data_IF_558990107375
#
_entry.id   IF_558990107375
#
_cell.length_a   1.000
_cell.length_b   1.000
_cell.length_c   1.000
_cell.angle_alpha   90.00
_cell.angle_beta   90.00
_cell.angle_gamma   90.00
#
_symmetry.space_group_name_H-M   'P 1'
#
loop_
_entity.id
_entity.type
_entity.pdbx_description
1 polymer ?
#
# COMPACT_ATOMS: atom_id res chain seq x y z
N UNK A 1 -24.76 4.20 -27.00
CA UNK A 1 -23.84 3.58 -27.58
C UNK A 1 -22.70 3.23 -26.76
N UNK A 2 -22.19 1.93 -27.00
CA UNK A 2 -21.52 1.05 -25.80
C UNK A 2 -20.30 1.53 -24.93
N UNK A 3 -20.32 1.91 -23.47
CA UNK A 3 -19.32 2.01 -22.85
C UNK A 3 -18.81 0.40 -22.61
N UNK A 4 -18.04 -0.12 -23.29
CA UNK A 4 -17.59 -1.64 -23.07
C UNK A 4 -16.47 -1.51 -22.18
N UNK A 5 -16.31 -1.11 -21.15
CA UNK A 5 -15.42 -0.96 -20.30
C UNK A 5 -14.15 -2.08 -20.03
N UNK A 6 -12.79 -1.99 -19.83
CA UNK A 6 -11.66 -3.12 -20.14
C UNK A 6 -12.03 -4.01 -18.67
N UNK A 7 -12.40 -5.33 -19.17
CA UNK A 7 -12.66 -5.95 -18.12
C UNK A 7 -11.54 -6.89 -18.49
N UNK A 8 -10.79 -6.59 -17.35
CA UNK A 8 -9.50 -7.18 -16.91
C UNK A 8 -9.40 -8.67 -17.58
N UNK A 9 -8.32 -9.02 -18.51
CA UNK A 9 -7.90 -10.31 -19.14
C UNK A 9 -7.30 -11.08 -17.44
N UNK A 10 -8.52 -11.48 -16.66
CA UNK A 10 -7.67 -11.99 -15.20
C UNK A 10 -8.74 -13.40 -14.98
N UNK A 11 -9.24 -13.85 -16.27
CA UNK A 11 -10.14 -14.93 -15.84
C UNK A 11 -10.50 -16.21 -15.88
N UNK A 12 -9.84 -17.03 -17.01
CA UNK A 12 -9.28 -18.67 -17.04
C UNK A 12 -8.43 -18.91 -16.33
N UNK A 13 -7.42 -18.93 -16.31
CA UNK A 13 -6.23 -19.82 -14.93
C UNK A 13 -6.75 -19.42 -14.02
N UNK A 14 -7.02 -18.46 -13.47
CA UNK A 14 -7.70 -18.42 -12.22
C UNK A 14 -8.97 -19.35 -11.55
N UNK A 15 -9.53 -19.36 -12.67
CA UNK A 15 -11.42 -19.97 -12.22
C UNK A 15 -10.56 -21.68 -12.54
N UNK A 16 -9.81 -22.24 -13.13
CA UNK A 16 -9.47 -23.65 -13.38
C UNK A 16 -8.90 -23.92 -11.60
N UNK A 17 -7.99 -23.28 -11.34
CA UNK A 17 -6.82 -23.26 -10.22
C UNK A 17 -8.12 -23.00 -9.11
N UNK A 18 -9.52 -22.35 -8.98
CA UNK A 18 -10.41 -22.46 -8.26
C UNK A 18 -11.55 -23.33 -7.84
N UNK A 19 -11.63 -24.34 -9.12
CA UNK A 19 -12.19 -25.52 -8.82
C UNK A 19 -11.76 -26.49 -8.46
N UNK A 20 -10.21 -26.89 -8.51
CA UNK A 20 -9.88 -28.08 -8.07
C UNK A 20 -9.60 -27.66 -6.52
N UNK A 21 -9.36 -26.49 -5.99
CA UNK A 21 -9.00 -25.91 -4.74
C UNK A 21 -10.65 -25.83 -4.01
N UNK A 22 -11.73 -26.20 -4.75
CA UNK A 22 -13.06 -25.93 -3.81
C UNK A 22 -13.44 -27.21 -3.02
N UNK A 23 -13.10 -28.24 -3.42
CA UNK A 23 -13.64 -29.34 -2.16
C UNK A 23 -12.19 -28.87 -1.08
N UNK A 24 -10.99 -29.02 -1.18
CA UNK A 24 -10.10 -28.25 -0.22
C UNK A 24 -10.35 -27.12 0.50
N UNK A 25 -11.23 -26.20 -0.13
CA UNK A 25 -11.76 -24.90 0.41
C UNK A 25 -12.57 -25.79 1.18
N UNK A 26 -13.52 -26.34 0.80
CA UNK A 26 -15.27 -26.74 2.23
C UNK A 26 -14.70 -27.29 2.75
N UNK A 27 -13.58 -28.42 3.11
CA UNK A 27 -13.20 -29.74 3.80
C UNK A 27 -12.45 -28.70 4.81
N UNK A 28 -11.84 -27.44 4.12
CA UNK A 28 -10.28 -26.58 5.33
C UNK A 28 -11.73 -25.90 5.98
N UNK A 29 -12.56 -25.37 5.35
CA UNK A 29 -13.16 -24.42 6.34
C UNK A 29 -14.08 -25.07 7.15
N UNK A 30 -14.82 -26.15 7.20
CA UNK A 30 -15.28 -27.54 7.90
C UNK A 30 -14.20 -27.51 9.32
N UNK A 31 -13.52 -28.27 8.84
CA UNK A 31 -12.10 -28.19 10.02
C UNK A 31 -11.32 -27.01 10.38
N UNK A 32 -10.96 -25.87 9.89
CA UNK A 32 -11.39 -24.81 10.72
C UNK A 32 -12.36 -24.32 11.74
N UNK A 33 -13.46 -24.27 11.16
CA UNK A 33 -14.99 -23.96 11.56
C UNK A 33 -14.95 -25.05 13.07
N UNK A 34 -15.09 -26.49 13.06
CA UNK A 34 -14.81 -27.29 14.43
C UNK A 34 -13.77 -26.89 14.99
N UNK A 35 -12.40 -26.24 14.68
CA UNK A 35 -11.50 -25.87 15.79
C UNK A 35 -11.85 -24.57 16.38
N UNK A 36 -12.77 -23.90 16.03
CA UNK A 36 -13.67 -22.14 15.96
C UNK A 36 -14.46 -22.27 17.01
N UNK A 37 -15.40 -24.04 16.82
CA UNK A 37 -16.37 -24.36 17.51
C UNK A 37 -16.23 -24.21 18.73
N UNK A 38 -15.16 -25.16 19.29
CA UNK A 38 -14.46 -26.13 19.76
C UNK A 38 -13.72 -24.92 21.21
N UNK A 39 -14.78 -24.58 22.21
CA UNK A 39 -14.85 -23.70 23.43
C UNK A 39 -13.13 -23.64 24.05
N UNK A 40 -12.78 -25.07 24.01
CA UNK A 40 -11.33 -24.84 24.77
C UNK A 40 -10.04 -24.73 23.80
N UNK A 41 -10.61 -23.78 23.01
CA UNK A 41 -9.75 -24.05 21.47
C UNK A 41 -9.09 -22.51 22.03
N UNK A 42 -8.17 -22.55 21.76
CA UNK A 42 -6.94 -21.28 22.24
C UNK A 42 -7.38 -20.27 21.58
N UNK A 43 -8.37 -19.90 20.36
CA UNK A 43 -8.70 -18.90 19.74
C UNK A 43 -9.71 -17.84 20.40
N UNK A 44 -10.30 -18.42 21.73
CA UNK A 44 -11.15 -17.81 22.27
C UNK A 44 -10.93 -17.15 23.86
N UNK A 45 -9.61 -17.81 23.74
CA UNK A 45 -8.53 -16.97 24.53
C UNK A 45 -8.51 -15.57 24.25
N UNK A 46 -8.73 -14.56 24.87
CA UNK A 46 -7.96 -13.54 25.14
C UNK A 46 -6.94 -13.02 23.81
N UNK A 47 -6.03 -14.05 24.30
CA UNK A 47 -5.04 -14.15 23.17
C UNK A 47 -5.03 -14.09 21.42
N UNK A 48 -6.14 -15.30 21.27
CA UNK A 48 -6.75 -15.14 19.50
C UNK A 48 -5.44 -16.54 19.67
N UNK A 49 -5.68 -16.79 18.19
CA UNK A 49 -4.64 -17.86 17.78
C UNK A 49 -3.63 -17.39 16.45
N UNK A 50 -2.29 -18.03 16.48
CA UNK A 50 -1.56 -17.32 15.43
C UNK A 50 -1.83 -18.55 14.36
N UNK A 51 -1.59 -18.50 12.66
CA UNK A 51 -1.61 -19.11 11.82
C UNK A 51 -0.69 -20.01 12.07
N UNK A 52 0.33 -20.21 12.72
CA UNK A 52 1.15 -21.52 13.10
C UNK A 52 0.33 -22.22 13.57
N UNK A 53 0.11 -21.97 14.97
CA UNK A 53 -0.50 -23.04 15.78
C UNK A 53 -2.14 -23.56 15.23
N UNK A 54 -2.71 -22.81 14.30
CA UNK A 54 -4.10 -22.84 13.71
C UNK A 54 -3.79 -23.81 12.67
N UNK A 55 -2.23 -23.58 12.00
CA UNK A 55 -1.92 -24.83 11.11
C UNK A 55 -1.69 -26.01 11.63
N UNK A 56 -1.05 -26.42 12.96
CA UNK A 56 -0.98 -27.30 13.73
C UNK A 56 -2.16 -28.14 14.37
N UNK A 57 -3.24 -27.29 14.62
CA UNK A 57 -4.49 -28.20 15.17
C UNK A 57 -4.87 -28.36 13.63
N UNK A 58 -5.20 -27.82 12.72
CA UNK A 58 -5.63 -28.45 11.43
C UNK A 58 -5.39 -29.64 10.70
N UNK A 59 -3.95 -30.02 11.17
CA UNK A 59 -2.81 -31.10 10.78
C UNK A 59 -3.51 -32.17 11.86
N UNK A 60 -3.89 -31.81 13.06
CA UNK A 60 -4.46 -33.45 14.03
C UNK A 60 -6.20 -33.50 13.85
N UNK A 61 -6.76 -32.34 13.31
CA UNK A 61 -7.80 -32.68 13.05
C UNK A 61 -8.14 -33.85 12.33
N UNK A 62 -8.71 -34.85 12.04
CA UNK A 62 -8.87 -35.94 10.67
C UNK A 62 -10.29 -35.23 10.31
N UNK A 63 -10.12 -35.25 8.50
CA UNK A 63 -10.96 -34.99 7.56
C UNK A 63 -11.70 -35.61 7.53
N UNK A 64 -12.79 -35.11 7.32
CA UNK A 64 -14.05 -36.23 6.85
C UNK A 64 -13.47 -36.91 5.80
N UNK A 65 -14.02 -38.30 6.09
CA UNK A 65 -14.01 -39.67 5.30
C UNK A 65 -14.07 -39.38 3.20
N UNK A 66 -15.02 -38.42 3.42
CA UNK A 66 -15.66 -38.38 2.26
C UNK A 66 -14.92 -37.27 1.33
N UNK A 67 -13.37 -36.72 1.81
CA UNK A 67 -12.58 -36.44 1.65
C UNK A 67 -11.24 -37.08 0.91
N UNK A 68 -11.55 -38.51 1.15
CA UNK A 68 -10.31 -39.04 0.54
C UNK A 68 -10.85 -40.37 -0.10
N UNK A 69 -12.35 -40.02 -0.83
CA UNK A 69 -12.90 -40.76 -1.72
C UNK A 69 -12.26 -40.65 -3.30
N UNK A 70 -12.35 -41.76 -3.45
CA UNK A 70 -10.87 -41.94 -4.62
C UNK A 70 -11.60 -41.19 -6.04
N UNK A 71 -13.02 -41.76 -6.17
CA UNK A 71 -14.28 -41.49 -6.67
C UNK A 71 -14.58 -39.83 -7.23
N UNK A 72 -14.27 -38.72 -5.56
CA UNK A 72 -14.28 -37.56 -5.51
C UNK A 72 -12.96 -36.81 -5.95
N UNK A 73 -12.07 -37.43 -5.38
CA UNK A 73 -10.47 -37.24 -5.56
C UNK A 73 -10.31 -36.79 -7.40
N UNK A 74 -10.36 -35.89 -7.89
CA UNK A 74 -9.17 -35.46 -8.93
C UNK A 74 -7.84 -35.27 -8.29
N UNK A 75 -7.38 -36.73 -8.28
CA UNK A 75 -6.14 -37.51 -7.84
C UNK A 75 -5.59 -37.24 -9.71
N UNK A 76 -6.32 -36.42 -10.42
CA UNK A 76 -5.07 -35.93 -11.53
C UNK A 76 -3.82 -35.42 -10.64
N UNK A 77 -2.80 -36.11 -11.10
CA UNK A 77 -1.88 -35.11 -10.77
C UNK A 77 -1.78 -33.75 -10.71
N UNK A 78 -1.86 -32.70 -10.04
CA UNK A 78 -1.75 -30.97 -10.74
C UNK A 78 -1.17 -31.18 -12.19
N UNK A 79 -2.26 -30.64 -12.75
CA UNK A 79 -1.72 -30.59 -14.40
C UNK A 79 -0.09 -29.32 -14.03
N UNK A 80 0.89 -29.51 -14.63
CA UNK A 80 1.81 -29.15 -14.33
C UNK A 80 1.53 -27.34 -14.44
N UNK A 81 1.49 -26.55 -13.82
CA UNK A 81 1.16 -25.21 -14.43
C UNK A 81 1.86 -24.55 -15.79
N UNK A 82 1.04 -24.02 -16.33
CA UNK A 82 2.01 -23.40 -17.77
C UNK A 82 2.80 -22.38 -16.84
N UNK A 83 4.17 -22.49 -16.46
CA UNK A 83 5.00 -21.69 -16.03
C UNK A 83 5.12 -20.55 -16.97
N UNK A 84 4.98 -19.08 -16.52
CA UNK A 84 5.44 -17.78 -17.79
C UNK A 84 6.71 -18.54 -17.87
N UNK A 85 7.40 -18.48 -19.32
CA UNK A 85 8.73 -18.49 -19.69
C UNK A 85 9.20 -17.35 -19.54
N UNK A 86 10.23 -16.77 -18.18
CA UNK A 86 11.22 -15.89 -18.43
C UNK A 86 11.86 -16.46 -18.82
N UNK A 87 12.29 -15.68 -20.03
CA UNK A 87 13.37 -15.94 -20.57
C UNK A 87 14.72 -16.20 -20.16
N UNK A 88 15.42 -17.36 -20.48
CA UNK A 88 17.03 -17.61 -19.11
C UNK A 88 17.12 -18.18 -18.24
N UNK A 89 16.08 -18.13 -17.42
CA UNK A 89 15.93 -19.09 -15.90
C UNK A 89 14.94 -20.22 -16.22
N UNK A 90 15.48 -21.17 -16.07
CA UNK A 90 15.00 -22.97 -15.62
C UNK A 90 14.23 -22.19 -14.42
N UNK A 91 12.49 -22.24 -14.57
CA UNK A 91 11.84 -21.89 -13.26
C UNK A 91 11.54 -23.43 -12.62
N UNK A 92 12.63 -24.03 -11.50
CA UNK A 92 12.02 -25.18 -10.75
C UNK A 92 10.36 -24.84 -10.07
N UNK A 93 9.94 -26.54 -10.71
CA UNK A 93 8.19 -25.95 -9.89
C UNK A 93 8.41 -25.52 -8.61
N UNK A 94 7.16 -25.12 -8.15
CA UNK A 94 7.14 -25.03 -6.64
C UNK A 94 7.45 -26.25 -6.28
N UNK A 95 8.06 -26.38 -4.74
CA UNK A 95 7.85 -27.41 -4.23
C UNK A 95 6.44 -28.05 -3.77
N UNK A 96 6.32 -29.14 -3.62
CA UNK A 96 4.97 -29.31 -3.57
C UNK A 96 4.37 -29.31 -1.87
N UNK A 97 3.38 -29.13 -1.64
CA UNK A 97 2.78 -28.40 -0.50
C UNK A 97 3.58 -29.29 0.34
N UNK A 98 3.61 -29.43 2.04
CA UNK A 98 3.61 -30.29 2.95
C UNK A 98 3.01 -31.37 2.63
N UNK A 99 1.83 -30.89 3.18
CA UNK A 99 0.82 -32.03 3.27
C UNK A 99 -0.19 -31.84 2.36
N UNK A 100 0.14 -32.56 0.73
CA UNK A 100 -0.86 -33.11 -0.89
C UNK A 100 -1.98 -33.33 0.17
N UNK A 101 -2.26 -34.42 0.67
CA UNK A 101 -2.93 -35.20 0.96
C UNK A 101 -4.02 -34.56 1.80
N UNK A 102 -4.34 -33.58 2.69
CA UNK A 102 -4.92 -32.81 4.19
C UNK A 102 -5.42 -31.89 2.89
N UNK A 103 -6.73 -31.11 3.53
CA UNK A 103 -7.18 -30.39 3.74
C UNK A 103 -6.78 -28.86 3.34
N UNK A 104 -6.30 -28.69 4.19
CA UNK A 104 -5.38 -27.70 4.74
C UNK A 104 -3.89 -27.98 4.12
N UNK A 105 -3.53 -27.96 2.63
CA UNK A 105 -2.44 -28.27 2.16
C UNK A 105 -1.01 -27.99 2.79
N UNK A 106 -0.81 -26.71 2.70
CA UNK A 106 0.00 -25.87 3.55
C UNK A 106 -0.36 -24.51 4.34
N UNK A 107 0.71 -23.87 5.58
CA UNK A 107 0.49 -22.90 5.88
C UNK A 107 -0.31 -21.73 4.64
N UNK A 108 0.52 -21.80 3.60
CA UNK A 108 0.40 -20.75 2.59
C UNK A 108 -1.26 -20.82 2.08
N UNK A 109 -1.45 -21.70 2.05
CA UNK A 109 -3.52 -22.58 1.63
C UNK A 109 -3.98 -21.72 2.65
N UNK A 110 -3.98 -21.69 4.13
CA UNK A 110 -4.81 -21.47 5.12
C UNK A 110 -4.81 -20.17 5.11
N UNK A 111 -3.50 -19.31 5.07
CA UNK A 111 -3.52 -17.94 4.77
C UNK A 111 -4.08 -16.96 4.05
N UNK A 112 -3.92 -17.85 2.47
CA UNK A 112 -4.33 -16.45 1.77
C UNK A 112 -5.85 -17.20 1.33
N UNK A 113 -6.28 -18.44 1.55
CA UNK A 113 -7.40 -18.17 0.81
C UNK A 113 -8.60 -19.20 1.93
N UNK A 114 -8.40 -20.03 2.81
CA UNK A 114 -9.30 -20.02 4.05
C UNK A 114 -9.57 -19.09 4.94
N UNK A 115 -8.56 -18.57 5.11
CA UNK A 115 -8.59 -17.05 6.29
C UNK A 115 -9.16 -15.79 5.58
N UNK A 116 -8.68 -15.98 4.22
CA UNK A 116 -9.20 -14.84 3.91
C UNK A 116 -10.64 -14.83 3.52
N UNK A 117 -11.08 -16.03 3.24
CA UNK A 117 -12.61 -16.39 3.35
C UNK A 117 -13.58 -15.78 4.36
N UNK A 118 -12.76 -16.56 5.79
CA UNK A 118 -13.54 -16.35 7.06
C UNK A 118 -13.30 -14.82 7.77
N UNK A 119 -12.31 -14.16 6.79
CA UNK A 119 -12.82 -12.63 7.21
C UNK A 119 -13.71 -12.03 6.35
N UNK A 120 -13.78 -12.20 5.26
CA UNK A 120 -14.83 -11.85 4.35
C UNK A 120 -16.26 -12.05 4.43
N UNK A 121 -16.57 -13.44 5.73
CA UNK A 121 -17.84 -13.88 6.16
C UNK A 121 -17.90 -13.14 7.58
N UNK A 122 -16.93 -12.46 8.22
CA UNK A 122 -16.73 -12.24 9.14
C UNK A 122 -17.38 -13.30 10.58
N UNK A 123 -16.31 -14.07 10.42
CA UNK A 123 -16.40 -15.30 11.10
C UNK A 123 -15.11 -14.96 12.16
N UNK A 124 -14.05 -14.17 11.69
CA UNK A 124 -12.50 -13.92 12.10
C UNK A 124 -12.12 -12.83 11.73
N UNK A 125 -11.62 -12.37 12.73
CA UNK A 125 -10.97 -10.63 12.71
C UNK A 125 -9.44 -11.33 12.99
N UNK A 126 -8.52 -10.20 12.36
CA UNK A 126 -6.95 -10.64 12.40
C UNK A 126 -6.58 -9.03 13.51
N UNK A 127 -6.18 -9.53 14.44
CA UNK A 127 -5.51 -8.46 15.61
C UNK A 127 -4.26 -8.88 15.81
N UNK A 128 -3.83 -7.75 16.46
CA UNK A 128 -1.92 -7.87 17.20
C UNK A 128 -2.71 -8.09 18.49
N UNK A 129 -2.06 -8.51 19.06
CA UNK A 129 -2.24 -9.38 20.72
C UNK A 129 -0.57 -10.05 21.14
N UNK A 130 -0.57 -9.02 22.16
CA UNK A 130 0.92 -9.24 23.00
C UNK A 130 0.80 -10.51 23.49
N UNK A 131 2.04 -11.24 23.30
CA UNK A 131 1.84 -12.78 23.45
C UNK A 131 3.53 -12.80 23.67
N UNK A 132 4.10 -13.79 24.95
CA UNK A 132 4.75 -14.26 25.59
C UNK A 132 5.59 -15.45 24.41
N UNK A 133 6.72 -14.74 23.60
CA UNK A 133 7.13 -15.51 23.01
C UNK A 133 8.97 -16.17 23.32
N UNK A 134 8.37 -17.51 23.60
CA UNK A 134 10.05 -17.89 23.84
C UNK A 134 11.20 -17.11 23.53
N UNK A 135 11.90 -16.56 23.49
CA UNK A 135 13.15 -15.56 23.21
C UNK A 135 14.11 -16.65 22.52
N UNK A 136 14.53 -17.76 22.33
CA UNK A 136 14.81 -18.49 21.46
C UNK A 136 14.39 -18.55 19.86
N UNK A 137 13.21 -17.86 19.34
CA UNK A 137 12.22 -17.74 18.33
C UNK A 137 12.46 -16.36 17.18
N UNK A 138 13.29 -15.11 18.20
CA UNK A 138 12.73 -13.95 18.37
C UNK A 138 14.50 -13.65 16.94
N UNK A 139 13.51 -13.01 16.27
CA UNK A 139 14.89 -12.42 15.01
C UNK A 139 14.61 -11.39 14.50
N UNK A 140 16.04 -10.47 15.07
CA UNK A 140 15.54 -8.96 14.58
C UNK A 140 16.10 -9.21 12.95
N UNK A 141 15.97 -8.12 12.39
CA UNK A 141 16.23 -7.82 10.99
C UNK A 141 17.25 -6.88 11.27
N UNK A 142 18.31 -7.02 10.60
CA UNK A 142 19.23 -5.63 11.04
C UNK A 142 18.84 -4.91 9.91
N UNK A 143 19.82 -3.87 9.37
CA UNK A 143 19.41 -3.14 8.07
C UNK A 143 19.93 -3.57 7.17
N UNK A 144 20.42 -4.29 6.83
CA UNK A 144 20.67 -5.04 5.60
C UNK A 144 19.86 -6.25 5.13
N UNK A 145 18.59 -6.27 6.02
CA UNK A 145 17.48 -7.26 5.65
C UNK A 145 17.58 -8.58 6.32
N UNK A 146 18.83 -8.93 6.89
CA UNK A 146 19.48 -10.66 7.48
C UNK A 146 19.01 -10.66 8.91
N UNK A 147 18.45 -11.82 9.06
CA UNK A 147 18.02 -12.36 10.34
C UNK A 147 18.59 -12.76 10.97
N UNK A 148 18.87 -11.98 12.54
CA UNK A 148 20.13 -12.06 13.07
C UNK A 148 19.14 -12.93 14.28
N UNK A 149 19.46 -13.94 14.91
CA UNK A 149 19.25 -14.11 16.76
C UNK A 149 19.45 -13.05 17.19
N UNK A 150 18.36 -12.98 18.30
CA UNK A 150 19.01 -11.94 19.20
C UNK A 150 19.39 -12.18 20.74
N UNK A 151 20.66 -12.67 20.60
CA UNK A 151 21.35 -12.88 21.73
C UNK A 151 20.65 -13.18 22.96
N UNK A 152 20.30 -14.10 23.62
CA UNK A 152 18.85 -13.98 24.89
C UNK A 152 20.35 -13.21 25.89
N UNK A 153 19.81 -11.86 26.06
CA UNK A 153 20.01 -11.13 27.41
C UNK A 153 19.92 -11.55 28.78
N UNK A 154 19.87 -13.02 28.83
CA UNK A 154 19.41 -13.59 30.75
C UNK A 154 18.05 -13.00 30.61
N UNK A 155 17.15 -12.49 30.32
CA UNK A 155 15.74 -11.62 30.57
C UNK A 155 14.89 -12.19 30.33
N UNK A 156 14.23 -13.28 30.74
CA UNK A 156 12.82 -14.07 30.73
C UNK A 156 12.02 -13.97 29.61
N UNK A 157 10.98 -14.24 29.45
CA UNK A 157 10.04 -14.27 28.59
C UNK A 157 9.84 -13.02 27.80
N UNK A 158 9.94 -13.17 26.18
CA UNK A 158 9.39 -11.76 26.02
C UNK A 158 8.21 -10.97 25.59
N UNK A 159 7.19 -10.07 25.38
CA UNK A 159 6.39 -9.93 25.44
C UNK A 159 6.44 -9.08 23.95
N UNK A 160 5.87 -9.95 22.51
CA UNK A 160 5.56 -9.49 21.38
C UNK A 160 4.37 -9.31 20.42
N UNK A 161 3.95 -8.00 19.97
CA UNK A 161 2.89 -7.86 19.32
C UNK A 161 3.13 -8.96 18.01
N UNK A 162 2.11 -9.56 18.57
CA UNK A 162 2.03 -11.02 17.15
C UNK A 162 0.80 -10.88 16.28
N UNK A 163 0.62 -10.76 14.79
CA UNK A 163 -0.55 -11.21 15.04
C UNK A 163 -1.24 -12.14 14.76
N UNK A 164 -2.57 -12.38 15.50
CA UNK A 164 -3.20 -13.56 15.75
C UNK A 164 -4.61 -13.27 15.16
N UNK A 165 -5.63 -14.83 15.50
CA UNK A 165 -7.02 -14.42 14.74
C UNK A 165 -7.73 -14.74 15.88
N UNK A 166 -8.71 -14.22 15.64
CA UNK A 166 -9.90 -14.56 17.10
C UNK A 166 -11.10 -14.39 16.24
N UNK A 167 -12.25 -15.15 16.84
CA UNK A 167 -13.34 -15.53 16.31
C UNK A 167 -14.52 -13.29 16.96
N UNK A 168 -14.63 -13.77 16.01
CA UNK A 168 -15.78 -12.33 15.91
C UNK A 168 -16.46 -12.42 17.49
N UNK A 169 -17.16 -13.50 17.40
CA UNK A 169 -18.24 -14.01 18.72
C UNK A 169 -17.40 -13.30 19.87
N UNK A 170 -16.26 -13.33 20.32
CA UNK A 170 -15.81 -13.25 21.31
C UNK A 170 -15.06 -11.37 21.40
N UNK A 171 -14.74 -10.95 20.26
CA UNK A 171 -14.44 -9.82 20.19
C UNK A 171 -15.80 -8.56 20.46
N UNK A 172 -15.86 -8.48 21.64
CA UNK A 172 -17.00 -7.07 21.72
C UNK A 172 -17.19 -6.38 20.38
N UNK A 173 -18.39 -6.25 19.56
CA UNK A 173 -18.61 -5.45 18.37
C UNK A 173 -18.11 -4.69 18.31
N UNK A 174 -18.11 -3.92 19.87
CA UNK A 174 -18.16 -2.32 20.03
C UNK A 174 -16.24 -2.10 20.60
N UNK A 175 -15.86 -2.91 20.54
CA UNK A 175 -14.88 -3.16 20.92
C UNK A 175 -13.43 -3.15 19.24
N UNK A 176 -14.54 -3.46 18.56
CA UNK A 176 -13.89 -3.11 16.70
C UNK A 176 -14.49 -1.64 16.58
N UNK A 177 -13.91 -1.00 16.72
CA UNK A 177 -13.80 0.54 16.79
C UNK A 177 -13.54 0.49 14.89
N UNK A 178 -14.52 -0.24 14.46
CA UNK A 178 -14.02 0.82 12.93
C UNK A 178 -13.42 1.84 12.72
N UNK A 179 -12.39 1.88 12.48
CA UNK A 179 -11.36 3.32 12.17
C UNK A 179 -12.58 3.60 11.28
N UNK A 180 -12.79 4.79 11.57
CA UNK A 180 -13.93 5.22 10.47
C UNK A 180 -13.37 5.46 9.14
N UNK A 181 -13.68 4.50 8.20
CA UNK A 181 -13.17 4.51 6.63
C UNK A 181 -13.29 6.35 6.67
N UNK A 182 -11.85 6.91 6.31
CA UNK A 182 -11.63 8.02 6.05
C UNK A 182 -12.49 8.20 4.90
N UNK A 183 -13.47 9.30 4.97
CA UNK A 183 -14.20 10.57 4.34
C UNK A 183 -14.08 10.04 2.93
N UNK A 184 -14.50 9.37 1.78
CA UNK A 184 -13.74 8.98 0.87
C UNK A 184 -13.44 10.15 0.23
N UNK A 185 -12.46 10.38 0.25
CA UNK A 185 -11.12 11.28 -0.54
C UNK A 185 -12.02 11.18 -1.67
N UNK A 186 -12.51 12.72 -1.85
CA UNK A 186 -12.91 12.95 -3.75
C UNK A 186 -11.88 13.00 -3.68
N UNK A 187 -11.44 11.23 -4.72
CA UNK A 187 -10.07 11.51 -5.59
C UNK A 187 -11.17 12.15 -7.11
N UNK A 188 -10.53 13.19 -7.00
CA UNK A 188 -10.33 13.87 -8.51
C UNK A 188 -9.96 13.32 -9.50
N UNK A 189 -10.37 13.16 -10.38
CA UNK A 189 -10.13 12.28 -11.41
C UNK A 189 -8.79 12.91 -11.71
N UNK A 190 -8.10 12.10 -12.24
CA UNK A 190 -6.44 12.70 -12.94
C UNK A 190 -7.04 13.27 -14.18
N UNK A 191 -6.16 14.76 -13.99
CA UNK A 191 -7.22 15.66 -15.12
C UNK A 191 -8.14 16.51 -14.74
N UNK A 192 -8.51 16.46 -13.53
CA UNK A 192 -9.78 17.48 -13.04
C UNK A 192 -9.06 19.02 -13.18
N UNK A 193 -8.35 19.28 -12.74
CA UNK A 193 -7.70 20.57 -13.51
C UNK A 193 -7.61 21.31 -14.98
N UNK A 194 -8.14 19.79 -15.42
CA UNK A 194 -8.29 20.31 -17.33
C UNK A 194 -9.55 20.18 -17.69
N UNK A 195 -10.20 20.16 -16.60
CA UNK A 195 -12.04 19.88 -16.93
C UNK A 195 -12.12 18.69 -16.53
N UNK A 196 -11.71 17.53 -16.64
CA UNK A 196 -11.83 16.34 -16.80
C UNK A 196 -12.88 15.77 -15.64
N UNK A 197 -13.82 15.28 -15.26
CA UNK A 197 -15.71 15.42 -14.67
C UNK A 197 -16.24 16.42 -14.36
N UNK A 198 -15.69 17.78 -15.13
CA UNK A 198 -16.97 18.61 -15.16
C UNK A 198 -18.07 18.16 -15.98
N UNK A 199 -19.27 18.92 -15.74
CA UNK A 199 -20.66 18.36 -16.43
C UNK A 199 -20.81 19.69 -17.12
N UNK A 200 -20.62 19.16 -18.77
CA UNK A 200 -21.04 19.77 -19.55
C UNK A 200 -22.39 19.45 -20.78
N UNK A 201 -23.05 18.51 -19.70
CA UNK A 201 -24.04 18.39 -20.20
C UNK A 201 -25.20 19.31 -20.58
N UNK A 202 -25.24 20.49 -19.55
CA UNK A 202 -25.79 21.74 -20.27
C UNK A 202 -25.86 23.15 -21.41
N UNK A 203 -24.12 21.94 -22.16
CA UNK A 203 -23.78 22.95 -23.20
C UNK A 203 -24.55 22.17 -24.37
N UNK A 204 -24.72 23.00 -25.69
CA UNK A 204 -24.94 22.33 -26.78
C UNK A 204 -24.30 21.49 -27.55
N UNK A 205 -24.53 20.21 -28.65
CA UNK A 205 -23.37 19.28 -28.98
C UNK A 205 -22.59 20.17 -29.54
N UNK A 206 -22.37 20.81 -30.29
CA UNK A 206 -21.16 21.53 -30.79
C UNK A 206 -20.29 22.22 -29.53
N UNK A 207 -21.07 23.01 -28.74
CA UNK A 207 -20.24 23.23 -27.65
C UNK A 207 -19.68 22.03 -26.72
N UNK A 208 -20.03 20.97 -26.96
CA UNK A 208 -19.81 19.76 -26.37
C UNK A 208 -18.70 19.21 -26.54
N UNK A 209 -18.45 19.00 -28.44
CA UNK A 209 -17.32 18.40 -28.88
C UNK A 209 -16.59 19.63 -29.23
N UNK A 210 -16.75 20.94 -29.18
CA UNK A 210 -15.23 21.77 -28.92
C UNK A 210 -14.84 21.52 -27.90
N UNK A 211 -15.75 21.08 -26.39
CA UNK A 211 -15.01 21.42 -25.13
C UNK A 211 -14.05 19.97 -25.03
N UNK A 212 -14.49 18.89 -25.13
CA UNK A 212 -14.31 17.27 -24.86
C UNK A 212 -12.94 17.63 -25.67
N UNK A 213 -12.80 18.46 -26.81
CA UNK A 213 -11.97 18.49 -27.91
C UNK A 213 -10.24 18.88 -27.26
N UNK A 214 -11.07 20.48 -26.37
CA UNK A 214 -10.00 20.68 -25.79
C UNK A 214 -9.26 20.25 -24.40
N UNK A 215 -10.57 19.53 -23.39
CA UNK A 215 -9.70 18.67 -22.69
C UNK A 215 -8.95 17.90 -22.93
N UNK A 216 -9.45 16.86 -23.92
CA UNK A 216 -8.22 16.07 -24.55
C UNK A 216 -6.69 16.23 -25.02
N UNK A 217 -6.84 17.61 -25.81
CA UNK A 217 -5.82 18.74 -26.07
C UNK A 217 -4.86 18.50 -24.08
N UNK A 218 -5.29 19.34 -23.92
CA UNK A 218 -4.86 19.52 -22.95
C UNK A 218 -4.54 18.63 -21.33
N UNK A 219 -4.99 17.08 -21.62
CA UNK A 219 -5.10 16.01 -20.60
C UNK A 219 -3.79 15.78 -21.26
N UNK A 220 -3.60 15.79 -22.42
CA UNK A 220 -2.20 14.77 -23.72
C UNK A 220 -1.21 16.07 -23.08
N UNK A 221 -1.15 17.12 -23.25
CA UNK A 221 0.31 18.33 -22.93
C UNK A 221 0.17 18.07 -21.35
N UNK A 222 -0.56 17.75 -20.27
CA UNK A 222 -0.71 17.37 -18.73
C UNK A 222 0.34 16.10 -18.79
N UNK A 223 -0.09 15.14 -19.50
CA UNK A 223 0.96 13.51 -19.39
C UNK A 223 2.06 13.89 -19.97
N UNK A 224 2.50 14.64 -20.60
CA UNK A 224 3.82 14.84 -21.37
C UNK A 224 4.73 15.49 -20.54
N UNK A 225 3.80 16.63 -19.82
CA UNK A 225 4.82 17.18 -18.87
C UNK A 225 4.74 16.78 -17.24
N UNK A 226 4.03 16.20 -16.94
CA UNK A 226 3.89 15.34 -15.93
C UNK A 226 5.51 13.92 -16.37
N UNK A 227 5.51 12.99 -16.82
CA UNK A 227 5.94 12.54 -17.42
C UNK A 227 7.74 12.97 -17.77
N UNK A 228 7.73 14.01 -18.19
CA UNK A 228 8.55 15.13 -18.54
C UNK A 228 9.48 15.32 -16.58
N UNK A 229 8.55 16.06 -16.48
CA UNK A 229 8.89 16.26 -14.60
C UNK A 229 9.64 15.06 -13.79
N UNK A 230 8.72 13.68 -14.32
CA UNK A 230 8.92 12.75 -13.67
C UNK A 230 10.19 12.18 -13.85
N UNK A 231 10.34 12.24 -15.67
CA UNK A 231 11.87 11.74 -16.24
C UNK A 231 12.92 12.74 -15.34
N UNK A 232 12.53 13.91 -15.71
CA UNK A 232 13.86 14.83 -14.73
C UNK A 232 13.84 15.09 -13.28
N UNK A 233 13.04 14.16 -12.62
CA UNK A 233 13.07 13.75 -11.49
C UNK A 233 14.09 12.36 -11.22
N UNK A 234 13.97 12.03 -11.74
CA UNK A 234 14.41 10.30 -12.01
C UNK A 234 16.34 10.83 -12.34
N UNK A 235 16.15 11.64 -13.41
CA UNK A 235 17.53 11.92 -14.23
C UNK A 235 18.33 13.03 -12.56
N UNK A 236 17.16 13.81 -11.94
CA UNK A 236 17.86 14.51 -10.92
C UNK A 236 18.08 14.07 -9.45
N UNK A 237 17.61 13.33 -9.43
CA UNK A 237 17.33 12.41 -7.76
C UNK A 237 17.87 11.20 -8.27
N UNK A 238 18.94 10.89 -9.63
CA UNK A 238 19.83 9.92 -9.82
C UNK A 238 21.35 11.00 -9.89
N UNK A 239 21.30 12.33 -10.06
CA UNK A 239 22.21 12.79 -9.71
C UNK A 239 22.88 12.53 -8.58
N UNK A 240 24.28 11.58 -8.80
CA UNK A 240 25.33 11.60 -7.70
C UNK A 240 25.46 12.77 -7.02
N UNK A 241 24.86 12.19 -5.77
CA UNK A 241 25.78 13.74 -4.44
C UNK A 241 27.03 13.96 -5.30
N UNK A 242 27.77 15.04 -4.95
CA UNK A 242 28.79 15.06 -6.17
C UNK A 242 29.73 14.32 -5.25
N UNK A 243 31.05 14.21 -5.61
CA UNK A 243 31.93 13.46 -4.65
C UNK A 243 32.54 14.84 -3.45
N UNK A 244 32.66 16.06 -3.84
CA UNK A 244 32.19 16.89 -2.21
C UNK A 244 31.22 16.66 -2.15
N UNK A 245 29.40 16.64 -2.40
CA UNK A 245 28.90 16.37 -1.09
C UNK A 245 28.71 14.97 -0.27
N UNK A 246 29.11 14.08 -0.79
CA UNK A 246 29.50 12.89 -0.37
C UNK A 246 30.94 12.83 0.92
N UNK A 247 31.77 13.51 0.16
CA UNK A 247 33.18 13.81 1.69
C UNK A 247 32.77 14.76 2.41
N UNK A 248 32.10 15.79 2.36
CA UNK A 248 31.28 16.51 3.66
C UNK A 248 30.39 15.84 4.44
N UNK A 249 29.62 15.03 3.82
CA UNK A 249 28.87 13.97 4.75
C UNK A 249 29.63 13.39 5.60
N UNK A 250 30.78 12.42 4.73
CA UNK A 250 31.78 11.89 5.69
C UNK A 250 32.53 12.59 6.84
N UNK A 251 32.73 13.87 6.01
CA UNK A 251 33.63 14.63 7.13
C UNK A 251 32.74 14.82 8.33
N UNK A 252 31.73 14.99 7.98
CA UNK A 252 30.66 16.03 9.40
C UNK A 252 30.18 14.43 9.90
N UNK A 253 30.01 13.61 9.55
CA UNK A 253 30.42 11.80 10.47
C UNK A 253 31.36 11.73 11.44
N UNK A 254 32.36 11.95 10.47
CA UNK A 254 33.93 11.43 11.16
C UNK A 254 34.00 12.18 12.37
N UNK A 255 33.70 13.67 12.29
CA UNK A 255 33.70 14.66 13.13
C UNK A 255 33.11 14.17 14.62
N UNK A 256 31.63 14.02 14.32
CA UNK A 256 30.46 13.58 15.21
C UNK A 256 30.84 12.13 16.18
N UNK A 257 31.86 11.44 15.47
CA UNK A 257 32.02 10.21 16.06
C UNK A 257 33.39 10.40 17.07
N UNK A 258 34.70 11.21 16.57
CA UNK A 258 34.98 11.80 17.11
C UNK A 258 34.82 12.21 18.03
N UNK A 259 33.91 13.40 18.34
CA UNK A 259 33.19 14.09 19.29
C UNK A 259 32.40 13.26 20.32
N UNK A 260 32.19 12.08 20.38
CA UNK A 260 31.52 10.68 20.96
C UNK A 260 32.97 10.03 21.92
N UNK A 261 34.01 10.21 21.04
CA UNK A 261 35.45 9.42 20.99
C UNK A 261 36.17 10.33 22.08
N UNK A 262 36.14 11.58 21.88
CA UNK A 262 36.84 12.49 22.69
C UNK A 262 36.97 12.49 24.46
N UNK A 263 37.48 11.58 24.88
CA UNK A 263 37.63 11.06 26.59
C UNK A 263 37.26 12.86 27.12
N UNK A 264 35.62 12.82 27.54
CA UNK A 264 35.16 13.79 28.92
C UNK A 264 36.61 13.74 29.77
N UNK A 265 37.87 15.20 29.44
CA UNK A 265 38.83 15.41 30.60
C UNK A 265 37.80 15.86 31.75
N UNK A 266 37.44 14.89 32.62
CA UNK A 266 37.52 15.19 34.31
C UNK A 266 38.36 16.12 34.69
N UNK A 267 37.25 17.45 34.42
CA UNK A 267 38.04 18.60 35.04
C UNK A 267 37.29 18.42 36.98
N UNK A 268 38.01 17.70 36.89
CA UNK A 268 38.47 17.99 38.85
C UNK A 268 38.49 19.11 38.90
N UNK A 269 38.16 19.87 40.20
CA UNK A 269 38.39 20.89 40.79
C UNK A 269 37.43 22.33 40.26
N UNK A 270 36.34 22.37 40.20
CA UNK A 270 35.69 23.86 40.78
C UNK A 270 35.13 23.77 42.03
N UNK A 271 35.58 23.73 43.06
CA UNK A 271 34.42 24.39 43.94
C UNK A 271 33.79 25.50 44.18
N UNK A 272 32.52 25.79 43.74
CA UNK A 272 31.66 26.57 43.85
C UNK A 272 30.91 26.39 45.17
N UNK A 273 31.24 26.82 45.85
CA UNK A 273 30.76 27.37 47.63
C UNK A 273 29.27 27.83 47.02
N UNK A 274 29.20 26.95 47.94
CA UNK A 274 27.63 26.79 48.45
C UNK A 274 27.12 27.99 49.79
N UNK A 275 27.00 28.92 48.30
CA UNK A 275 25.52 30.25 49.63
C UNK A 275 24.66 29.84 49.95
N UNK A 276 24.09 29.46 51.14
CA UNK A 276 23.01 29.37 51.59
C UNK A 276 22.24 30.80 51.53
N UNK A 277 21.19 30.80 50.52
CA UNK A 277 20.33 31.68 50.14
C UNK A 277 19.01 31.70 51.38
N UNK A 278 18.93 32.15 52.09
CA UNK A 278 18.06 32.17 53.33
C UNK A 278 17.33 33.48 52.72
N UNK A 279 15.99 33.02 53.06
CA UNK A 279 14.57 34.00 53.43
C UNK A 279 14.62 35.05 52.66
N UNK A 280 13.75 34.72 51.64
CA UNK A 280 12.18 36.04 52.24
C UNK A 280 11.08 35.83 50.86
N UNK A 281 9.46 35.53 52.14
CA UNK A 281 8.44 36.23 50.96
C UNK A 281 7.92 35.62 49.91
N UNK A 282 6.56 35.07 49.67
CA UNK A 282 5.32 35.66 49.45
C UNK A 282 4.86 35.84 48.54
N UNK A 283 4.17 35.47 47.84
CA UNK A 283 2.84 36.06 47.12
C UNK A 283 1.98 34.72 46.88
N UNK A 284 1.14 34.22 47.42
CA UNK A 284 -0.35 33.79 46.52
C UNK A 284 -0.80 35.12 45.34
N UNK A 285 -1.31 33.91 44.55
CA UNK A 285 -2.27 34.28 43.53
C UNK A 285 -2.78 33.13 42.57
N UNK A 286 -4.12 32.86 43.49
CA UNK A 286 -5.30 33.41 42.94
C UNK A 286 -5.37 32.10 41.29
N UNK A 287 -6.05 30.79 41.70
CA UNK A 287 -6.75 30.17 40.77
C UNK A 287 -8.32 30.88 40.92
N UNK A 288 -8.26 31.60 39.69
CA UNK A 288 -9.94 31.62 39.35
C UNK A 288 -10.09 30.48 37.83
N UNK A 289 -11.58 29.77 38.57
CA UNK A 289 -12.22 29.17 37.03
C UNK A 289 -12.59 30.27 36.29
N UNK A 290 -12.51 30.18 35.25
CA UNK A 290 -13.52 31.23 33.91
C UNK A 290 -14.37 30.36 33.69
N UNK A 291 -15.63 30.60 33.77
CA UNK A 291 -16.78 30.42 33.37
C UNK A 291 -16.96 30.67 31.62
N UNK A 292 -18.09 30.17 30.86
CA UNK A 292 -18.99 30.71 30.16
C UNK A 292 -18.15 31.53 29.26
N UNK A 293 -18.57 31.49 27.99
CA UNK A 293 -18.84 32.03 26.20
C UNK A 293 -19.67 31.24 25.37
N UNK A 294 -20.96 31.40 25.87
CA UNK A 294 -21.36 31.66 25.11
C UNK A 294 -21.35 32.36 23.93
N UNK A 295 -21.98 32.52 22.31
CA UNK A 295 -22.71 33.58 21.96
C UNK A 295 -21.24 34.32 20.69
N UNK A 296 -20.87 34.03 19.49
CA UNK A 296 -20.93 35.40 18.62
C UNK A 296 -21.67 34.54 17.29
N UNK A 297 -22.77 35.33 17.39
CA UNK A 297 -23.62 36.07 16.38
C UNK A 297 -23.08 35.77 14.69
N UNK A 298 -23.83 35.42 13.90
CA UNK A 298 -24.35 35.71 12.48
C UNK A 298 -24.00 36.69 11.82
N UNK A 299 -22.65 37.03 10.93
CA UNK A 299 -23.05 38.04 10.15
C UNK A 299 -23.95 37.56 8.48
N UNK A 300 -24.30 38.80 8.05
CA UNK A 300 -24.82 38.40 6.61
C UNK A 300 -24.31 38.64 5.98
N UNK A 301 -23.66 37.87 4.65
CA UNK A 301 -23.29 37.95 3.79
C UNK A 301 -24.10 38.93 2.66
N UNK A 302 -22.84 40.37 2.27
CA UNK A 302 -23.43 40.96 1.54
C UNK A 302 -23.55 41.02 -0.35
N UNK A 303 -24.29 41.37 -0.58
CA UNK A 303 -24.62 40.76 -2.07
C UNK A 303 -23.63 42.00 -3.15
N UNK A 304 -22.91 41.52 -3.90
CA UNK A 304 -22.66 42.63 -4.94
C UNK A 304 -23.55 41.90 -6.36
N UNK A 305 -24.09 42.73 -6.53
CA UNK A 305 -24.83 43.19 -7.47
C UNK A 305 -23.79 44.29 -8.44
N UNK A 306 -23.74 44.34 -9.56
CA UNK A 306 -23.41 44.88 -11.30
C UNK A 306 -22.26 45.11 -11.22
N UNK A 307 -21.31 44.89 -12.74
CA UNK A 307 -20.55 44.83 -12.92
C UNK A 307 -21.13 45.00 -14.97
N UNK A 308 -20.95 46.16 -14.89
CA UNK A 308 -20.76 46.65 -16.43
C UNK A 308 -20.86 45.33 -17.52
N UNK A 309 -21.78 45.88 -19.15
CA UNK A 309 -21.54 45.63 -20.01
C UNK A 309 -20.54 46.54 -20.51
N UNK A 310 -19.88 45.89 -21.81
CA UNK A 310 -18.54 46.31 -22.40
C UNK A 310 -18.84 46.25 -23.76
N UNK A 311 -19.38 46.72 -24.66
CA UNK A 311 -19.75 46.95 -26.14
C UNK A 311 -18.48 46.13 -27.14
N UNK A 312 -19.76 45.45 -27.68
CA UNK A 312 -18.63 43.96 -28.58
C UNK A 312 -18.12 45.13 -29.71
N UNK A 313 -16.97 44.77 -29.96
CA UNK A 313 -16.30 45.51 -31.27
C UNK A 313 -16.14 44.48 -32.11
N UNK A 314 -16.46 44.45 -33.55
CA UNK A 314 -16.49 43.73 -34.47
C UNK A 314 -15.21 43.27 -35.03
N UNK A 315 -14.90 42.29 -35.82
CA UNK A 315 -14.05 41.82 -36.79
C UNK A 315 -14.16 41.40 -38.02
N UNK A 316 -14.68 42.25 -38.97
CA UNK A 316 -14.64 41.77 -40.07
C UNK A 316 -13.30 41.38 -40.71
N UNK A 317 -13.47 40.61 -41.39
CA UNK A 317 -12.11 39.91 -42.41
C UNK A 317 -10.96 39.51 -41.97
N UNK A 318 -10.58 38.19 -41.74
CA UNK A 318 -8.72 37.73 -42.26
C UNK A 318 -9.11 36.33 -42.59
N UNK A 319 -9.47 36.81 -44.21
CA UNK A 319 -8.66 36.12 -45.19
C UNK A 319 -7.47 34.37 -45.20
N UNK A 320 -8.15 33.46 -45.75
CA UNK A 320 -7.50 32.41 -45.97
C UNK A 320 -6.49 32.45 -46.33
N UNK A 321 -5.50 31.49 -45.60
CA UNK A 321 -3.77 31.11 -46.30
C UNK A 321 -3.95 29.28 -46.04
N UNK A 322 -3.77 28.98 -46.74
CA UNK A 322 -4.08 27.43 -46.84
C UNK A 322 -2.51 27.10 -46.87
N UNK A 323 -1.65 26.50 -46.31
CA UNK A 323 -0.40 25.50 -46.32
C UNK A 323 -0.92 24.37 -47.31
N UNK A 324 0.45 24.00 -48.19
CA UNK A 324 -0.03 22.51 -48.72
C UNK A 324 0.72 21.60 -47.60
N UNK A 325 -0.22 20.74 -47.45
CA UNK A 325 -0.32 19.58 -46.53
C UNK A 325 0.51 18.58 -47.05
N UNK A 326 1.23 18.52 -48.39
CA UNK A 326 1.82 17.69 -49.06
C UNK A 326 4.06 17.48 -48.78
N UNK A 327 4.36 18.97 -48.00
CA UNK A 327 5.98 18.59 -47.95
C UNK A 327 6.02 17.44 -46.37
N UNK A 328 5.09 17.49 -45.25
CA UNK A 328 5.54 16.79 -44.41
C UNK A 328 6.04 15.31 -44.38
N UNK A 329 4.79 14.92 -45.24
CA UNK A 329 4.11 13.20 -44.93
C UNK A 329 5.68 12.71 -45.98
N UNK A 330 6.82 13.53 -46.54
CA UNK A 330 7.78 12.90 -47.15
C UNK A 330 8.56 12.86 -46.44
N UNK A 331 8.74 14.12 -45.03
CA UNK A 331 10.13 13.89 -44.16
C UNK A 331 9.89 12.99 -43.33
N UNK A 332 8.91 12.13 -42.84
CA UNK A 332 8.59 11.52 -41.78
C UNK A 332 8.85 10.10 -42.50
N UNK A 333 9.04 9.71 -43.80
CA UNK A 333 9.01 8.43 -44.12
C UNK A 333 10.85 8.15 -44.20
N UNK A 334 11.22 9.00 -44.37
CA UNK A 334 12.88 8.82 -44.59
C UNK A 334 13.78 8.91 -43.21
N UNK A 335 12.78 9.42 -42.07
CA UNK A 335 13.62 9.01 -40.89
C UNK A 335 13.15 7.55 -40.21
N UNK A 336 12.34 7.17 -40.58
CA UNK A 336 12.18 5.59 -40.52
C UNK A 336 12.95 4.73 -40.88
N UNK A 337 13.04 4.90 -41.97
CA UNK A 337 14.72 4.25 -42.93
C UNK A 337 15.77 4.41 -42.79
N UNK A 338 16.32 5.13 -41.86
CA UNK A 338 17.55 5.62 -41.53
C UNK A 338 17.56 4.99 -40.09
N UNK A 339 16.61 4.48 -39.07
CA UNK A 339 16.72 3.86 -37.69
C UNK A 339 17.11 2.09 -37.86
N UNK A 340 16.35 1.67 -39.17
CA UNK A 340 16.71 0.58 -39.27
C UNK A 340 18.08 -0.25 -39.84
N UNK A 341 18.61 0.39 -41.05
CA UNK A 341 19.45 0.51 -41.22
C UNK A 341 20.98 -0.06 -40.13
N UNK A 342 20.79 1.55 -39.50
CA UNK A 342 21.53 1.30 -38.07
C UNK A 342 21.81 0.00 -36.88
N UNK A 343 20.73 -0.27 -37.39
CA UNK A 343 20.15 -1.88 -36.01
C UNK A 343 21.10 -2.70 -36.75
N UNK A 344 21.37 -3.63 -37.87
CA UNK A 344 21.53 -4.32 -38.23
C UNK A 344 23.21 -4.82 -38.18
N UNK A 345 24.07 -3.80 -38.64
CA UNK A 345 25.71 -3.35 -38.52
C UNK A 345 26.16 -3.44 -36.91
N UNK A 346 25.67 -2.92 -36.16
CA UNK A 346 26.02 -3.64 -34.92
C UNK A 346 25.59 -5.10 -34.31
N UNK A 347 25.21 -5.82 -35.15
CA UNK A 347 25.15 -7.66 -35.03
C UNK A 347 26.09 -8.30 -35.79
N UNK A 348 27.27 -7.67 -35.49
CA UNK A 348 28.36 -8.26 -36.83
C UNK A 348 29.33 -7.85 -35.79
#
# INVERSE_FOLDING_TARGET
MALAGTARVFSEGHQRVLLANHLSLKYGLAVVRDILANKESPLHSPLGMTTDELYKLSLQHTPSPEFYNPHTRANKPYPPMPVPRIKGKKREQPPAPPNPEHPVRSKAFLKKIILQYLVGTQEIVKTRADRLVDSSKVFKTNKKGKRIPVEDTGAGPVTQPVWVWKSVNVVDPASIKRQPKPPPQLIEPFGAEVGVGEDFSHLNERRQKSRSAAVRRELHMLKVSTAGAELRRLRSGGVMKSRQERNWEEKRLAAREEKRLAPRKDSAAEERKFVPRKDSAVEERGFAPRKDAEAMEERPRKDPAAREERPRKDPAAREERSLPRKGIMNMMKKIESDVYDKSVDRAR
#
